data_IF_643247843217
#
_entry.id   IF_643247843217
#
_cell.length_a   1.000
_cell.length_b   1.000
_cell.length_c   1.000
_cell.angle_alpha   90.00
_cell.angle_beta   90.00
_cell.angle_gamma   90.00
#
_symmetry.space_group_name_H-M   'P 1'
#
loop_
_entity.id
_entity.type
_entity.pdbx_description
1 polymer ?
#
# COMPACT_ATOMS: atom_id res chain seq x y z
N UNK A 1 -27.02 -2.28 -41.73
CA UNK A 1 -26.05 -2.32 -41.08
C UNK A 1 -25.45 -2.45 -39.62
N UNK A 2 -25.63 -3.95 -39.51
CA UNK A 2 -25.38 -3.55 -37.45
C UNK A 2 -24.10 -3.65 -37.81
N UNK A 3 -23.96 -2.72 -37.24
CA UNK A 3 -22.27 -2.90 -35.70
C UNK A 3 -21.94 -4.03 -35.17
N UNK A 4 -21.08 -5.19 -35.44
CA UNK A 4 -21.07 -6.35 -34.62
C UNK A 4 -20.24 -5.39 -32.96
N UNK A 5 -20.48 -5.69 -32.03
CA UNK A 5 -19.78 -5.33 -31.04
C UNK A 5 -18.76 -5.63 -30.73
N UNK A 6 -17.82 -4.53 -30.51
CA UNK A 6 -16.26 -4.69 -29.87
C UNK A 6 -16.12 -5.86 -28.68
N UNK A 7 -15.87 -6.67 -28.90
CA UNK A 7 -15.26 -7.80 -28.11
C UNK A 7 -14.35 -7.43 -27.31
N UNK A 8 -14.50 -6.92 -26.18
CA UNK A 8 -12.74 -6.85 -24.76
C UNK A 8 -12.33 -8.08 -24.88
N UNK A 9 -10.94 -7.84 -25.19
CA UNK A 9 -9.92 -9.43 -24.95
C UNK A 9 -8.80 -8.81 -23.94
N UNK A 10 -8.57 -9.91 -22.91
CA UNK A 10 -7.10 -9.76 -22.36
C UNK A 10 -6.37 -10.53 -22.80
N UNK A 11 -4.78 -10.60 -22.84
CA UNK A 11 -3.88 -11.46 -22.95
C UNK A 11 -4.06 -12.96 -24.00
N UNK A 12 -5.02 -12.53 -25.68
CA UNK A 12 -5.61 -13.32 -26.31
C UNK A 12 -7.24 -14.29 -25.88
N UNK A 13 -7.46 -14.48 -24.36
CA UNK A 13 -8.44 -14.53 -24.13
C UNK A 13 -10.25 -13.58 -24.10
N UNK A 14 -10.96 -14.25 -24.51
CA UNK A 14 -12.40 -13.25 -24.43
C UNK A 14 -12.77 -12.72 -23.10
N UNK A 15 -13.21 -11.50 -22.47
CA UNK A 15 -13.26 -11.16 -21.05
C UNK A 15 -14.87 -11.51 -20.83
N UNK A 16 -14.77 -12.23 -19.46
CA UNK A 16 -16.34 -12.86 -19.33
C UNK A 16 -17.62 -11.89 -19.48
N UNK A 17 -17.44 -10.63 -19.03
CA UNK A 17 -18.39 -9.39 -19.10
C UNK A 17 -17.89 -8.09 -20.48
N UNK A 18 -17.77 -8.89 -21.82
CA UNK A 18 -16.85 -7.57 -22.86
C UNK A 18 -17.46 -6.54 -23.13
N UNK A 19 -18.55 -6.16 -22.26
CA UNK A 19 -19.13 -4.59 -22.51
C UNK A 19 -18.64 -4.19 -21.10
N UNK A 20 -18.28 -4.77 -20.23
CA UNK A 20 -17.03 -3.68 -19.01
C UNK A 20 -15.90 -3.73 -19.24
N UNK A 21 -15.21 -2.80 -18.83
CA UNK A 21 -14.02 -2.33 -18.19
C UNK A 21 -12.86 -3.28 -17.50
N UNK A 22 -12.20 -3.85 -17.95
CA UNK A 22 -11.16 -4.63 -17.26
C UNK A 22 -11.16 -4.26 -15.89
N UNK A 23 -11.44 -3.68 -15.41
CA UNK A 23 -11.61 -3.25 -13.77
C UNK A 23 -12.67 -3.84 -12.65
N UNK A 24 -13.50 -3.94 -14.10
CA UNK A 24 -15.16 -4.64 -13.56
C UNK A 24 -15.52 -5.74 -13.80
N UNK A 25 -14.02 -6.94 -14.24
CA UNK A 25 -14.31 -7.80 -14.48
C UNK A 25 -14.65 -8.82 -13.10
N UNK A 26 -14.26 -8.63 -12.08
CA UNK A 26 -15.04 -9.22 -10.64
C UNK A 26 -14.16 -10.87 -10.45
N UNK A 27 -14.60 -10.89 -9.36
CA UNK A 27 -13.50 -12.66 -8.85
C UNK A 27 -13.42 -13.10 -9.50
N UNK A 28 -14.10 -13.93 -10.81
CA UNK A 28 -14.15 -14.59 -11.50
C UNK A 28 -12.91 -14.72 -11.97
N UNK A 29 -12.53 -13.26 -13.19
CA UNK A 29 -11.51 -12.54 -13.69
C UNK A 29 -9.78 -12.96 -12.73
N UNK A 30 -10.66 -12.69 -11.44
CA UNK A 30 -9.08 -12.96 -10.36
C UNK A 30 -8.78 -14.51 -10.32
N UNK A 31 -9.70 -14.99 -10.08
CA UNK A 31 -9.08 -16.62 -9.89
C UNK A 31 -8.57 -17.17 -10.84
N UNK A 32 -8.86 -16.95 -12.05
CA UNK A 32 -8.58 -17.53 -13.47
C UNK A 32 -6.62 -17.05 -13.67
N UNK A 33 -6.98 -15.56 -13.59
CA UNK A 33 -5.54 -15.27 -13.37
C UNK A 33 -4.52 -15.74 -12.42
N UNK A 34 -5.13 -16.44 -10.98
CA UNK A 34 -4.06 -16.76 -10.15
C UNK A 34 -3.17 -18.40 -10.53
N UNK A 35 -4.45 -18.81 -10.82
CA UNK A 35 -4.29 -20.58 -10.97
C UNK A 35 -3.32 -20.50 -11.97
N UNK A 36 -3.12 -19.95 -13.27
CA UNK A 36 -2.12 -19.96 -13.92
C UNK A 36 -0.79 -19.84 -13.59
N UNK A 37 -0.34 -18.84 -12.45
CA UNK A 37 0.49 -18.77 -11.70
C UNK A 37 1.41 -19.96 -11.03
N UNK A 38 0.26 -20.74 -10.81
CA UNK A 38 0.70 -21.82 -9.83
C UNK A 38 1.41 -23.14 -10.41
N UNK A 39 0.88 -23.23 -11.78
CA UNK A 39 1.79 -23.79 -12.13
C UNK A 39 3.03 -23.79 -12.84
N UNK A 40 3.46 -22.78 -12.47
CA UNK A 40 4.92 -22.32 -13.34
C UNK A 40 6.08 -22.23 -11.88
N UNK A 41 5.28 -22.63 -10.41
CA UNK A 41 6.08 -22.44 -9.24
C UNK A 41 6.61 -23.70 -8.91
N UNK A 42 5.18 -24.50 -9.49
CA UNK A 42 6.07 -26.39 -9.40
C UNK A 42 7.34 -26.82 -9.76
N UNK A 43 8.24 -26.14 -11.10
CA UNK A 43 9.12 -26.43 -11.61
C UNK A 43 10.20 -26.00 -11.20
N UNK A 44 10.63 -25.01 -10.74
CA UNK A 44 11.91 -24.74 -9.80
C UNK A 44 12.53 -24.70 -8.26
N UNK A 45 12.03 -25.72 -7.73
CA UNK A 45 12.22 -25.52 -6.07
C UNK A 45 12.49 -26.68 -5.41
N UNK A 46 13.44 -27.05 -6.03
CA UNK A 46 14.33 -28.78 -5.42
C UNK A 46 15.67 -28.40 -5.56
N UNK A 47 16.49 -28.16 -4.40
CA UNK A 47 18.15 -27.99 -4.45
C UNK A 47 18.75 -27.02 -3.55
N UNK A 48 18.61 -27.46 -1.82
CA UNK A 48 20.05 -27.78 -1.52
C UNK A 48 20.10 -27.91 -0.07
N UNK A 49 20.18 -28.60 0.38
CA UNK A 49 20.55 -29.07 2.42
C UNK A 49 22.45 -29.59 2.52
N UNK A 50 22.71 -28.80 4.06
CA UNK A 50 23.95 -29.03 4.33
C UNK A 50 24.06 -28.23 5.48
N UNK A 51 24.09 -28.14 6.51
CA UNK A 51 25.00 -28.84 7.64
C UNK A 51 26.35 -27.90 8.67
N UNK A 52 25.91 -28.10 9.87
CA UNK A 52 27.08 -28.04 10.49
C UNK A 52 26.81 -27.26 12.00
N UNK A 53 27.89 -27.99 13.01
CA UNK A 53 27.27 -28.23 14.50
C UNK A 53 28.21 -27.95 15.09
N UNK A 54 27.70 -27.27 16.20
CA UNK A 54 28.02 -27.04 17.67
C UNK A 54 29.76 -26.42 18.17
N UNK A 55 29.54 -25.46 19.31
CA UNK A 55 30.28 -25.40 20.27
C UNK A 55 29.99 -24.45 21.30
N UNK A 56 29.90 -24.95 22.77
CA UNK A 56 29.75 -24.23 23.63
C UNK A 56 31.08 -24.49 24.63
N UNK A 57 30.81 -22.72 25.11
CA UNK A 57 31.96 -22.82 26.04
C UNK A 57 31.38 -21.92 27.58
N UNK A 58 31.66 -22.18 28.92
CA UNK A 58 30.74 -21.37 29.88
C UNK A 58 32.08 -21.04 30.50
N UNK A 59 32.21 -19.47 30.82
CA UNK A 59 32.88 -19.15 31.85
C UNK A 59 32.57 -17.83 33.14
N UNK A 60 32.32 -17.92 33.67
CA UNK A 60 31.47 -16.75 34.59
C UNK A 60 32.99 -16.37 35.79
N UNK A 61 32.64 -14.53 35.89
CA UNK A 61 33.81 -14.17 36.80
C UNK A 61 33.26 -12.70 36.52
N UNK A 62 32.85 -11.93 37.92
CA UNK A 62 32.17 -10.76 37.88
C UNK A 62 33.49 -10.19 38.46
N UNK A 63 33.61 -8.89 38.07
CA UNK A 63 33.68 -7.51 38.54
C UNK A 63 32.94 -6.22 38.04
N UNK A 64 32.47 -5.70 39.23
CA UNK A 64 31.80 -4.43 39.18
C UNK A 64 32.85 -3.28 39.07
N UNK A 65 32.77 -2.49 37.80
CA UNK A 65 33.28 -0.81 38.64
C UNK A 65 32.65 0.31 37.64
N UNK A 66 32.31 1.34 38.14
CA UNK A 66 31.22 2.26 37.65
C UNK A 66 32.12 3.59 36.47
N UNK A 67 31.11 3.92 35.71
CA UNK A 67 30.90 5.51 35.39
C UNK A 67 32.15 5.83 34.79
N UNK A 68 32.39 6.02 33.68
CA UNK A 68 32.12 7.45 32.52
C UNK A 68 31.67 7.71 31.32
N UNK A 69 31.06 8.57 31.53
CA UNK A 69 30.18 8.56 29.77
C UNK A 69 31.23 8.56 28.62
N UNK A 70 31.16 8.16 27.99
CA UNK A 70 31.12 7.82 26.58
C UNK A 70 30.15 8.48 25.49
N UNK A 71 30.79 9.47 24.64
CA UNK A 71 29.75 10.07 23.88
C UNK A 71 30.00 9.06 23.12
N UNK A 72 28.53 8.30 22.72
CA UNK A 72 28.08 7.23 21.29
C UNK A 72 28.54 8.21 20.21
N UNK A 73 30.10 8.05 19.61
CA UNK A 73 29.91 8.27 18.41
C UNK A 73 29.05 7.36 17.85
N UNK A 74 27.88 7.02 17.37
CA UNK A 74 27.25 6.33 16.95
C UNK A 74 27.97 6.46 15.65
N UNK A 75 28.47 4.92 15.59
CA UNK A 75 28.56 4.64 14.39
C UNK A 75 27.23 4.65 12.76
N UNK A 76 27.49 5.32 12.00
CA UNK A 76 26.67 5.36 11.04
C UNK A 76 26.64 3.42 10.50
N UNK A 77 26.10 2.57 11.03
CA UNK A 77 25.25 1.91 10.48
C UNK A 77 24.32 2.16 9.17
N UNK A 78 25.19 2.06 8.40
CA UNK A 78 24.66 3.31 7.04
C UNK A 78 22.89 2.99 6.52
N UNK A 79 22.28 4.31 7.34
CA UNK A 79 20.83 3.68 6.84
C UNK A 79 20.92 3.77 5.50
N UNK A 80 19.79 3.13 4.96
CA UNK A 80 19.84 2.84 3.39
C UNK A 80 18.39 3.91 3.29
N UNK A 81 18.09 4.39 2.05
CA UNK A 81 17.19 4.54 1.56
C UNK A 81 16.01 3.63 1.78
N UNK A 82 14.79 4.79 2.46
CA UNK A 82 13.27 4.11 2.65
C UNK A 82 12.90 3.49 0.78
N UNK A 83 12.41 2.08 0.49
CA UNK A 83 11.89 1.49 -0.15
C UNK A 83 11.13 2.49 -0.66
N UNK A 84 11.40 2.77 -2.12
CA UNK A 84 10.06 3.38 -2.84
C UNK A 84 9.07 2.45 -3.04
N UNK A 85 7.82 2.79 -2.76
CA UNK A 85 6.35 1.51 -2.97
C UNK A 85 5.66 2.74 -3.61
N UNK A 86 4.66 1.76 -4.15
CA UNK A 86 3.16 2.40 -4.44
C UNK A 86 2.60 3.10 -3.90
N UNK A 87 1.63 4.09 -4.45
CA UNK A 87 0.88 4.62 -3.25
C UNK A 87 -0.78 4.33 -3.52
N UNK A 88 -0.32 3.08 -4.50
CA UNK A 88 -1.70 2.25 -4.50
C UNK A 88 -2.86 2.78 -4.91
N UNK A 89 -4.41 2.42 -4.84
CA UNK A 89 -5.32 2.79 -5.55
C UNK A 89 -5.97 4.20 -4.75
N UNK A 90 -5.74 4.41 -3.51
CA UNK A 90 -6.20 5.13 -2.60
C UNK A 90 -5.61 6.43 -2.19
N UNK A 91 -4.78 7.16 -2.93
CA UNK A 91 -4.10 8.21 -2.85
C UNK A 91 -4.36 9.73 -2.20
N UNK A 92 -5.13 9.75 -2.81
CA UNK A 92 -5.72 10.69 -2.95
C UNK A 92 -5.58 12.24 -3.11
N UNK A 93 -4.37 12.32 -4.11
CA UNK A 93 -3.94 13.01 -4.49
C UNK A 93 -3.80 13.68 -5.85
N UNK A 94 -4.89 13.38 -6.16
CA UNK A 94 -5.06 13.81 -7.85
C UNK A 94 -4.49 13.19 -8.90
N UNK A 95 -3.68 11.59 -8.74
CA UNK A 95 -3.17 10.85 -9.49
C UNK A 95 -4.21 9.95 -10.42
N UNK A 96 -4.72 9.72 -9.29
CA UNK A 96 -6.38 9.10 -9.92
C UNK A 96 -7.44 9.44 -10.07
N UNK A 97 -8.08 10.68 -9.82
CA UNK A 97 -9.16 11.28 -9.66
C UNK A 97 -9.42 11.84 -8.10
N UNK A 98 -9.60 11.06 -7.38
CA UNK A 98 -9.99 12.33 -6.01
C UNK A 98 -8.72 12.96 -5.64
N UNK A 99 -9.31 14.26 -5.11
CA UNK A 99 -8.00 15.23 -4.64
C UNK A 99 -8.40 15.85 -3.27
N UNK A 100 -7.58 15.46 -2.52
CA UNK A 100 -7.44 16.08 -1.01
C UNK A 100 -6.58 16.93 -0.83
N UNK A 101 -5.65 17.31 -1.27
CA UNK A 101 -4.38 17.87 -1.20
C UNK A 101 -4.27 19.41 -1.86
N UNK A 102 -5.90 19.33 -3.15
CA UNK A 102 -6.08 20.69 -3.12
C UNK A 102 -7.00 21.70 -2.00
N UNK A 103 -7.41 20.56 -1.20
CA UNK A 103 -8.62 21.38 -0.32
C UNK A 103 -7.90 21.93 0.92
N UNK A 104 -9.00 23.11 1.36
CA UNK A 104 -8.20 23.88 2.52
C UNK A 104 -8.66 23.04 3.78
N UNK A 105 -7.32 23.18 4.71
CA UNK A 105 -7.73 21.90 5.79
C UNK A 105 -6.51 20.82 5.65
N UNK A 106 -6.48 20.64 4.55
CA UNK A 106 -5.35 19.60 4.50
C UNK A 106 -4.15 19.13 5.39
N UNK A 107 -3.16 20.65 5.60
CA UNK A 107 -2.33 20.54 6.44
C UNK A 107 -3.14 20.78 7.82
N UNK A 108 -2.68 19.37 8.62
CA UNK A 108 -3.60 18.95 9.90
C UNK A 108 -2.88 18.33 10.62
N UNK A 109 -2.81 17.59 11.51
CA UNK A 109 -2.40 16.92 12.67
C UNK A 109 -3.19 15.93 13.38
N UNK A 110 -4.42 16.16 13.32
CA UNK A 110 -5.63 15.32 13.98
C UNK A 110 -6.38 14.74 12.33
N UNK A 111 -6.09 13.68 12.23
CA UNK A 111 -6.65 13.01 11.17
C UNK A 111 -8.22 12.78 11.33
N UNK A 112 -8.81 12.30 12.86
CA UNK A 112 -9.25 11.37 12.74
C UNK A 112 -11.04 11.87 12.12
N UNK A 113 -11.34 13.01 12.28
CA UNK A 113 -12.51 14.12 11.32
C UNK A 113 -12.24 14.44 10.03
N UNK A 114 -13.47 13.98 9.18
CA UNK A 114 -13.38 14.65 8.12
C UNK A 114 -13.08 16.49 7.80
N UNK A 115 -12.94 17.37 7.53
CA UNK A 115 -13.31 18.54 6.86
C UNK A 115 -13.79 19.09 5.79
N UNK A 116 -14.31 20.57 5.06
CA UNK A 116 -14.68 20.79 4.28
C UNK A 116 -16.22 20.35 4.21
N UNK A 117 -16.74 19.56 3.79
CA UNK A 117 -17.91 19.08 3.15
C UNK A 117 -18.47 18.24 4.39
N UNK A 118 -17.47 16.87 4.08
CA UNK A 118 -17.34 16.02 4.61
C UNK A 118 -17.86 16.59 6.57
N UNK A 119 -17.97 15.05 7.71
CA UNK A 119 -18.16 15.54 8.93
C UNK A 119 -18.40 14.19 10.03
N UNK A 120 -18.13 13.29 9.35
CA UNK A 120 -17.80 12.01 9.64
C UNK A 120 -16.44 11.88 10.51
N UNK A 121 -16.60 11.23 11.97
CA UNK A 121 -14.54 10.97 12.43
C UNK A 121 -14.92 9.40 12.70
N UNK A 122 -13.70 9.15 11.96
CA UNK A 122 -13.07 7.89 11.83
C UNK A 122 -13.51 7.29 13.23
N UNK A 123 -13.98 6.09 14.18
CA UNK A 123 -14.00 5.41 14.88
C UNK A 123 -12.74 4.48 14.72
N UNK A 124 -12.07 4.46 16.28
CA UNK A 124 -11.18 3.11 15.89
C UNK A 124 -9.84 3.44 17.51
N UNK A 125 -9.02 2.33 17.68
CA UNK A 125 -7.99 2.53 18.69
C UNK A 125 -7.31 3.62 18.49
N UNK A 126 -7.07 4.39 19.54
CA UNK A 126 -6.13 5.97 19.37
C UNK A 126 -4.62 5.57 18.78
N UNK A 127 -4.18 6.26 18.08
CA UNK A 127 -2.70 6.31 17.65
C UNK A 127 -2.10 7.81 17.53
N UNK A 128 -0.75 7.94 17.87
CA UNK A 128 -0.30 8.63 17.39
C UNK A 128 0.88 8.12 16.19
N UNK A 129 0.99 8.96 15.01
CA UNK A 129 1.87 8.34 14.33
C UNK A 129 3.13 9.57 14.48
N UNK A 130 4.60 9.08 14.24
CA UNK A 130 5.76 10.03 14.14
C UNK A 130 6.38 9.70 13.29
N UNK A 131 6.98 10.44 12.15
CA UNK A 131 7.54 10.10 11.11
C UNK A 131 8.99 11.43 11.37
N UNK A 132 10.31 10.49 11.86
CA UNK A 132 11.38 11.07 11.41
C UNK A 132 12.11 11.21 9.71
N UNK A 133 11.80 12.31 9.29
CA UNK A 133 12.61 12.39 7.55
C UNK A 133 14.03 12.43 7.76
N UNK A 134 14.56 11.97 6.76
CA UNK A 134 16.15 12.69 7.37
C UNK A 134 16.77 12.20 5.36
N UNK A 135 17.59 13.40 5.12
CA UNK A 135 17.95 13.60 4.36
C UNK A 135 19.23 13.07 3.94
N UNK A 136 19.41 11.77 3.06
CA UNK A 136 20.64 10.88 2.91
C UNK A 136 21.50 12.28 2.02
N UNK A 137 21.33 12.52 1.06
CA UNK A 137 22.17 13.29 0.23
C UNK A 137 23.01 14.43 1.29
N UNK A 138 22.54 14.91 2.47
CA UNK A 138 23.28 15.97 3.67
C UNK A 138 23.48 15.48 4.84
N UNK A 139 24.42 14.07 4.88
CA UNK A 139 24.92 12.97 5.44
C UNK A 139 23.95 12.83 6.99
N UNK A 140 22.74 12.49 6.19
CA UNK A 140 21.58 12.00 7.34
C UNK A 140 21.08 12.82 8.06
N UNK A 141 20.92 14.14 8.03
CA UNK A 141 20.43 15.70 8.38
C UNK A 141 19.03 15.29 8.82
N UNK A 142 18.36 15.81 9.73
CA UNK A 142 16.85 16.10 9.63
C UNK A 142 16.45 17.32 8.41
N UNK A 143 15.30 16.22 7.93
CA UNK A 143 15.30 17.23 6.66
C UNK A 143 14.13 17.98 7.35
N UNK A 144 13.63 19.35 7.38
CA UNK A 144 13.01 20.32 7.91
C UNK A 144 12.77 20.52 6.48
N UNK A 145 11.34 21.42 6.81
CA UNK A 145 10.62 22.19 5.78
C UNK A 145 9.86 21.36 4.90
N UNK A 146 10.30 20.07 4.75
CA UNK A 146 9.52 18.93 3.55
C UNK A 146 7.92 18.61 4.15
N UNK A 147 7.36 18.41 3.03
CA UNK A 147 5.80 17.87 3.54
C UNK A 147 5.51 16.53 3.01
N UNK A 148 4.86 16.16 4.43
CA UNK A 148 4.49 14.89 4.77
C UNK A 148 2.86 14.62 4.79
N UNK A 149 2.72 13.72 3.42
CA UNK A 149 1.04 13.36 3.40
C UNK A 149 0.85 11.96 4.06
N UNK A 150 -0.22 11.72 4.58
CA UNK A 150 -0.40 10.45 5.51
C UNK A 150 -1.57 10.12 4.74
N UNK A 151 -1.64 8.76 4.31
CA UNK A 151 -3.11 8.40 4.47
C UNK A 151 -3.54 6.98 4.83
N UNK A 152 -4.93 6.05 5.25
CA UNK A 152 -4.47 4.94 5.61
C UNK A 152 -6.34 4.50 6.03
N UNK A 153 -6.90 3.41 5.84
CA UNK A 153 -8.04 2.96 5.77
C UNK A 153 -8.40 2.84 7.37
N UNK A 154 -10.14 3.08 7.24
CA UNK A 154 -10.51 3.08 8.56
C UNK A 154 -10.52 1.71 9.71
N UNK A 155 -10.74 1.70 10.89
CA UNK A 155 -11.08 -0.12 11.47
C UNK A 155 -11.95 -1.03 10.97
N UNK A 156 -12.49 -0.90 9.56
CA UNK A 156 -13.16 -1.31 8.75
C UNK A 156 -12.56 -1.64 7.74
N UNK A 157 -11.33 -1.47 7.27
CA UNK A 157 -11.20 -1.79 6.13
C UNK A 157 -11.06 -0.71 4.98
N UNK A 158 -11.71 0.21 5.18
CA UNK A 158 -12.40 0.97 3.83
C UNK A 158 -11.12 2.74 4.01
N UNK A 159 -11.33 2.90 3.00
CA UNK A 159 -10.78 3.98 2.44
C UNK A 159 -11.62 5.31 2.39
N UNK A 160 -11.48 6.39 3.01
CA UNK A 160 -12.12 7.78 2.69
C UNK A 160 -12.10 8.07 1.37
N UNK A 161 -12.67 8.88 0.80
CA UNK A 161 -13.17 9.42 -0.21
C UNK A 161 -13.03 8.19 -1.39
N UNK A 162 -13.13 6.46 -0.89
CA UNK A 162 -13.12 5.95 -2.11
C UNK A 162 -13.86 4.59 -2.17
N UNK A 163 -14.59 4.65 -0.42
CA UNK A 163 -15.47 3.06 -0.18
C UNK A 163 -16.68 3.94 -0.27
N UNK A 164 -17.85 2.45 -1.03
CA UNK A 164 -19.06 3.19 -1.32
C UNK A 164 -19.70 3.66 0.33
N UNK A 165 -20.18 4.83 -0.02
CA UNK A 165 -21.06 5.67 1.35
C UNK A 165 -20.44 6.72 1.86
N UNK A 166 -18.53 6.61 1.49
CA UNK A 166 -17.69 7.29 2.27
C UNK A 166 -16.87 8.56 1.18
N UNK A 167 -17.46 8.37 -0.11
CA UNK A 167 -17.16 9.20 -1.21
C UNK A 167 -17.16 11.00 -0.87
N UNK A 168 -17.85 10.97 0.00
CA UNK A 168 -17.54 12.58 0.32
C UNK A 168 -16.47 12.86 1.72
N UNK A 169 -16.01 12.14 2.32
CA UNK A 169 -15.68 11.31 3.63
C UNK A 169 -14.19 11.52 3.52
N UNK A 170 -13.26 12.16 4.20
CA UNK A 170 -12.02 12.84 3.93
C UNK A 170 -11.22 12.77 5.22
N UNK A 171 -11.38 11.91 5.96
CA UNK A 171 -10.69 11.53 7.62
C UNK A 171 -9.93 10.55 7.15
N UNK A 172 -8.82 10.68 7.78
CA UNK A 172 -7.37 9.81 7.98
C UNK A 172 -6.63 9.99 6.64
N UNK A 173 -6.60 11.32 6.63
CA UNK A 173 -5.64 11.92 5.64
C UNK A 173 -5.41 13.60 5.91
N UNK A 174 -3.87 13.66 5.65
CA UNK A 174 -3.81 15.03 6.20
C UNK A 174 -1.79 14.84 5.90
N UNK A 175 -1.63 16.47 5.87
CA UNK A 175 -0.34 16.90 5.81
C UNK A 175 0.44 17.81 6.88
N UNK A 176 1.28 17.42 7.12
CA UNK A 176 2.40 17.93 8.05
C UNK A 176 3.53 18.63 7.36
N UNK A 177 4.29 19.61 7.73
CA UNK A 177 5.68 19.88 7.36
C UNK A 177 6.39 19.40 8.89
N UNK A 178 7.44 19.01 7.86
CA UNK A 178 8.60 18.72 9.13
C UNK A 178 9.44 19.73 9.78
N UNK A 179 9.49 19.46 11.00
CA UNK A 179 10.13 20.75 12.36
C UNK A 179 11.64 20.65 11.75
N UNK A 180 12.17 21.10 12.65
CA UNK A 180 13.77 21.03 13.02
C UNK A 180 14.57 20.09 13.06
N UNK A 181 13.84 18.88 13.28
CA UNK A 181 14.38 17.70 13.83
C UNK A 181 13.57 16.90 12.51
N UNK A 182 12.94 16.95 11.78
CA UNK A 182 12.93 16.65 10.39
C UNK A 182 11.48 15.61 10.87
N UNK A 183 10.79 16.20 11.93
CA UNK A 183 9.38 15.33 12.26
C UNK A 183 8.07 15.75 12.50
N UNK A 184 7.83 15.03 11.77
CA UNK A 184 5.94 15.09 11.36
C UNK A 184 5.33 14.30 12.64
N UNK A 185 4.14 14.72 13.14
CA UNK A 185 3.71 14.29 14.39
C UNK A 185 1.80 14.28 13.61
N UNK A 186 1.18 12.87 13.68
CA UNK A 186 -0.37 12.54 13.59
C UNK A 186 -0.68 12.34 15.01
N UNK A 187 -2.10 13.01 14.91
CA UNK A 187 -3.07 12.16 15.96
C UNK A 187 -4.14 10.96 15.13
N UNK A 188 -4.01 10.25 15.00
CA UNK A 188 -5.15 9.19 14.36
C UNK A 188 -5.83 7.88 15.10
N UNK A 189 -6.47 7.23 13.96
CA UNK A 189 -6.44 5.67 14.76
C UNK A 189 -5.25 4.48 14.05
N UNK A 190 -5.94 3.61 14.68
CA UNK A 190 -4.94 2.27 13.97
C UNK A 190 -5.20 1.65 13.60
N UNK A 191 -4.97 1.37 11.87
CA UNK A 191 -5.50 0.85 10.02
C UNK A 191 -5.81 -0.68 10.77
N UNK A 192 -7.35 -0.93 10.39
CA UNK A 192 -7.25 -2.27 10.19
C UNK A 192 -6.28 -3.46 9.18
N UNK A 193 -6.36 -4.86 8.71
CA UNK A 193 -5.94 -4.94 8.35
C UNK A 193 -7.81 -5.52 7.04
N UNK A 194 -6.96 -5.02 5.81
CA UNK A 194 -7.88 -5.48 4.96
C UNK A 194 -7.76 -6.34 3.99
N UNK A 195 -8.49 -7.39 3.02
CA UNK A 195 -7.97 -8.34 2.36
C UNK A 195 -6.94 -8.48 1.42
N UNK A 196 -5.49 -9.42 1.69
CA UNK A 196 -4.35 -9.29 0.81
C UNK A 196 -3.45 -8.26 1.02
N UNK A 197 -3.57 -7.56 1.97
CA UNK A 197 -2.21 -7.16 2.46
C UNK A 197 -2.40 -6.49 3.87
N UNK A 198 -0.80 -6.71 4.38
CA UNK A 198 -0.58 -6.75 5.57
C UNK A 198 -0.51 -5.05 5.96
N UNK A 199 -1.03 -5.14 7.46
CA UNK A 199 -1.76 -4.03 7.69
C UNK A 199 -0.51 -2.24 7.77
N UNK A 200 -1.04 -1.48 7.49
CA UNK A 200 -0.10 -0.43 7.26
C UNK A 200 -0.78 0.94 7.05
N UNK A 201 0.25 2.38 7.05
CA UNK A 201 -0.27 3.50 7.08
C UNK A 201 0.69 3.88 5.45
N UNK A 202 0.41 4.77 4.66
CA UNK A 202 1.03 4.97 3.35
C UNK A 202 1.47 6.22 3.60
N UNK A 203 2.05 6.88 3.37
CA UNK A 203 2.79 8.34 2.97
C UNK A 203 3.74 8.61 1.43
N UNK A 204 3.33 10.19 1.69
CA UNK A 204 4.35 10.70 0.57
C UNK A 204 5.56 11.99 1.38
N UNK A 205 6.50 12.06 0.25
CA UNK A 205 7.29 13.13 1.37
C UNK A 205 7.19 14.02 -0.15
N UNK A 206 6.66 15.13 -0.15
CA UNK A 206 7.21 16.22 -1.05
C UNK A 206 8.37 17.61 -1.01
N UNK A 207 9.11 18.02 -1.49
CA UNK A 207 9.82 19.15 -0.79
C UNK A 207 9.31 20.04 -0.17
N UNK A 208 7.82 20.89 -0.25
CA UNK A 208 7.66 21.52 0.34
C UNK A 208 6.28 21.11 0.04
N UNK A 209 5.69 22.27 1.09
CA UNK A 209 4.01 22.57 0.91
C UNK A 209 3.33 22.73 -0.26
N UNK A 210 4.31 23.94 -1.20
CA UNK A 210 3.79 24.07 -2.12
C UNK A 210 3.51 23.08 -3.24
N UNK A 211 4.38 22.35 -2.92
CA UNK A 211 4.47 20.96 -4.21
C UNK A 211 3.64 19.59 -3.57
N UNK A 212 2.66 19.70 -2.99
CA UNK A 212 1.89 19.09 -3.10
C UNK A 212 0.42 18.84 -3.58
N UNK A 213 0.19 19.68 -4.10
CA UNK A 213 -0.97 19.90 -5.15
C UNK A 213 -0.77 19.03 -6.72
N UNK A 214 0.88 18.68 -6.62
CA UNK A 214 1.69 18.13 -7.99
C UNK A 214 1.79 16.42 -7.06
N UNK A 215 1.37 15.67 -7.71
CA UNK A 215 1.45 14.49 -7.68
C UNK A 215 2.65 13.79 -7.74
N UNK A 216 3.09 14.41 -8.85
CA UNK A 216 4.32 13.65 -9.35
C UNK A 216 5.91 14.29 -8.90
N UNK A 217 5.22 15.57 -7.79
CA UNK A 217 6.73 16.24 -7.22
C UNK A 217 7.22 15.43 -6.09
N UNK A 218 6.30 14.21 -5.48
CA UNK A 218 6.79 13.71 -4.51
C UNK A 218 7.93 12.87 -4.70
N UNK A 219 9.39 12.97 -3.59
CA UNK A 219 10.17 12.50 -3.34
C UNK A 219 10.66 11.30 -2.60
N UNK A 220 9.58 10.52 -2.46
CA UNK A 220 9.46 9.36 -2.23
C UNK A 220 8.22 9.43 -1.72
N UNK A 221 7.63 8.02 -1.91
CA UNK A 221 6.55 6.88 -1.43
C UNK A 221 6.84 6.04 -1.37
N UNK A 222 5.75 5.95 0.05
CA UNK A 222 6.12 4.87 1.12
C UNK A 222 5.26 4.28 1.83
N UNK A 223 5.30 3.33 2.68
CA UNK A 223 4.16 2.73 3.40
C UNK A 223 5.10 2.35 4.23
N UNK A 224 4.43 2.54 5.86
CA UNK A 224 4.68 1.95 7.43
C UNK A 224 4.16 0.48 7.65
N UNK A 225 4.91 -0.32 7.77
CA UNK A 225 4.29 -1.50 8.27
C UNK A 225 3.72 -1.33 9.51
N UNK A 226 2.91 -2.72 10.42
CA UNK A 226 2.59 -2.44 11.31
C UNK A 226 3.07 -3.62 11.85
N UNK A 227 3.75 -3.86 13.37
CA UNK A 227 3.95 -5.04 13.66
C UNK A 227 3.07 -5.81 14.28
N UNK A 228 3.20 -7.42 13.90
CA UNK A 228 2.20 -8.32 14.07
C UNK A 228 1.81 -8.54 15.97
N UNK A 229 2.71 -8.46 16.43
CA UNK A 229 2.00 -8.55 18.28
C UNK A 229 1.12 -7.84 18.63
N UNK A 230 1.47 -6.32 17.96
CA UNK A 230 0.82 -4.77 18.19
C UNK A 230 -0.78 -5.15 17.16
N UNK A 231 -0.91 -5.29 16.03
CA UNK A 231 -1.87 -5.99 15.26
C UNK A 231 -3.04 -6.99 16.14
N UNK A 232 -2.52 -7.99 16.64
CA UNK A 232 -3.14 -9.30 17.37
C UNK A 232 -3.53 -8.85 18.23
N UNK A 233 -3.07 -7.74 18.98
CA UNK A 233 -3.61 -7.16 20.22
C UNK A 233 -4.64 -6.01 20.03
N UNK A 234 -4.66 -5.22 18.89
CA UNK A 234 -5.85 -3.88 18.36
C UNK A 234 -6.85 -4.50 17.32
N UNK A 235 -6.74 -5.67 17.20
CA UNK A 235 -8.37 -6.37 16.21
C UNK A 235 -8.58 -7.16 17.37
N UNK A 236 -8.62 -7.26 18.34
CA UNK A 236 -9.23 -7.67 19.83
C UNK A 236 -10.17 -6.66 19.78
N UNK A 237 -10.35 -5.69 19.26
CA UNK A 237 -11.09 -4.34 20.08
C UNK A 237 -12.49 -4.38 19.09
N UNK A 238 -13.36 -3.67 19.53
CA UNK A 238 -14.92 -3.65 18.71
C UNK A 238 -14.31 -3.12 17.58
N UNK A 239 -15.37 -3.08 16.50
CA UNK A 239 -14.83 -2.73 15.16
C UNK A 239 -13.45 -3.27 14.50
N UNK A 240 -12.77 -3.94 14.66
CA UNK A 240 -11.85 -4.66 13.98
C UNK A 240 -11.87 -6.00 13.74
N UNK A 241 -13.25 -6.81 13.81
CA UNK A 241 -13.73 -8.32 13.55
C UNK A 241 -12.78 -8.69 12.13
N UNK A 242 -13.29 -8.19 11.15
CA UNK A 242 -12.97 -8.36 9.99
C UNK A 242 -11.26 -8.80 9.98
N UNK A 243 -10.42 -7.83 10.42
CA UNK A 243 -9.35 -7.77 11.01
C UNK A 243 -8.27 -8.76 11.00
N UNK A 244 -9.10 -9.52 12.13
CA UNK A 244 -8.60 -10.91 12.61
C UNK A 244 -8.36 -12.12 11.71
N UNK A 245 -9.77 -11.82 10.84
CA UNK A 245 -9.99 -12.93 9.74
C UNK A 245 -8.74 -12.90 8.42
N UNK A 246 -8.70 -11.49 8.45
CA UNK A 246 -7.86 -11.30 7.13
C UNK A 246 -6.09 -11.25 7.35
N UNK A 247 -5.55 -10.82 8.83
CA UNK A 247 -4.21 -10.98 9.14
C UNK A 247 -3.69 -12.00 9.03
N UNK A 248 -4.90 -13.14 9.31
CA UNK A 248 -4.58 -14.81 9.38
C UNK A 248 -4.15 -15.09 7.91
N UNK A 249 -4.13 -14.59 7.00
CA UNK A 249 -3.87 -14.67 5.67
C UNK A 249 -3.05 -14.38 4.84
N UNK A 250 -2.20 -13.46 5.59
CA UNK A 250 -1.32 -12.64 4.95
C UNK A 250 -0.21 -12.61 5.89
N UNK A 251 1.68 -12.04 5.88
CA UNK A 251 2.48 -12.15 6.21
C UNK A 251 3.53 -11.26 5.52
N UNK A 252 4.36 -10.90 6.17
CA UNK A 252 4.95 -9.73 5.25
C UNK A 252 5.58 -9.95 4.20
N UNK A 253 6.21 -11.43 4.89
CA UNK A 253 7.15 -11.71 3.56
C UNK A 253 6.37 -12.31 2.33
N UNK A 254 4.65 -12.31 2.42
CA UNK A 254 4.17 -12.82 1.22
C UNK A 254 3.33 -11.30 0.79
N UNK A 255 3.37 -10.47 0.98
CA UNK A 255 2.99 -9.30 1.19
C UNK A 255 3.86 -8.34 -0.54
N UNK A 256 2.86 -7.61 -1.25
CA UNK A 256 3.50 -7.48 -2.74
C UNK A 256 3.94 -5.88 -2.21
N UNK A 257 4.66 -5.63 -0.87
CA UNK A 257 5.14 -4.35 -0.86
C UNK A 257 5.95 -4.70 0.27
N UNK A 258 5.59 -5.35 1.01
CA UNK A 258 6.64 -5.51 1.88
C UNK A 258 7.41 -6.82 1.98
N UNK A 259 6.80 -8.22 0.86
CA UNK A 259 8.04 -8.72 0.99
C UNK A 259 9.32 -9.38 0.39
N UNK A 260 9.62 -7.93 -0.13
CA UNK A 260 10.89 -8.05 -1.11
C UNK A 260 12.40 -7.89 0.06
N UNK A 261 11.86 -7.66 1.45
CA UNK A 261 12.79 -7.51 2.81
C UNK A 261 12.19 -7.79 3.76
N UNK A 262 11.12 -8.30 3.99
CA UNK A 262 10.11 -8.79 5.23
C UNK A 262 10.02 -7.46 5.79
N UNK A 263 9.65 -6.32 5.17
CA UNK A 263 9.19 -4.88 6.05
C UNK A 263 10.45 -4.05 7.00
N UNK A 264 11.84 -4.80 6.79
CA UNK A 264 12.57 -4.76 7.84
C UNK A 264 13.03 -2.84 7.92
N UNK A 265 13.06 -2.19 6.39
CA UNK A 265 13.32 -0.88 6.54
C UNK A 265 11.82 -0.07 6.61
N UNK A 266 10.76 -0.77 6.52
CA UNK A 266 9.30 0.14 6.71
C UNK A 266 8.66 -0.18 8.05
N UNK A 267 9.27 -1.01 8.86
CA UNK A 267 8.30 -1.89 9.94
C UNK A 267 8.44 -0.88 11.18
N UNK A 268 7.36 -0.36 11.29
CA UNK A 268 7.26 0.45 12.51
C UNK A 268 7.34 0.14 13.63
N UNK A 269 8.32 1.08 14.64
CA UNK A 269 8.40 1.12 16.26
C UNK A 269 7.09 1.38 16.86
N UNK A 270 6.16 0.20 17.77
CA UNK A 270 4.77 0.26 18.90
C UNK A 270 5.09 0.55 20.16
N UNK A 271 4.65 1.64 20.97
CA UNK A 271 4.59 1.50 21.99
C UNK A 271 3.66 2.31 22.84
N UNK A 272 3.45 2.04 23.81
CA UNK A 272 2.13 2.76 24.64
C UNK A 272 1.30 0.97 24.89
N UNK A 273 0.02 1.82 25.03
CA UNK A 273 -1.32 0.57 24.90
C UNK A 273 -2.58 0.73 24.14
N UNK A 274 -3.23 -0.24 24.26
CA UNK A 274 -4.73 -0.24 23.57
C UNK A 274 -5.72 1.41 24.50
N UNK A 275 -5.78 1.52 25.44
CA UNK A 275 -6.34 2.51 26.58
C UNK A 275 -5.38 3.46 26.70
N UNK A 276 -4.34 3.82 26.54
CA UNK A 276 -3.48 4.93 26.52
C UNK A 276 -3.11 5.88 24.99
N UNK A 277 -3.56 5.34 24.18
CA UNK A 277 -2.92 5.51 22.91
C UNK A 277 -1.68 4.78 22.93
N UNK A 278 -1.69 3.95 21.42
CA UNK A 278 -0.56 3.63 20.68
C UNK A 278 0.05 4.88 20.17
N UNK A 279 1.91 4.56 20.26
CA UNK A 279 2.63 5.71 19.18
C UNK A 279 3.52 4.80 18.64
N UNK A 280 3.12 5.14 17.40
CA UNK A 280 4.15 4.39 16.00
C UNK A 280 4.70 5.65 15.23
N UNK A 281 6.64 5.00 15.27
CA UNK A 281 7.36 5.75 15.11
C UNK A 281 8.02 5.03 13.55
N UNK A 282 8.23 5.64 12.63
CA UNK A 282 9.49 4.98 11.81
C UNK A 282 10.44 6.76 11.25
N UNK A 283 11.58 6.09 11.19
CA UNK A 283 12.97 6.57 10.52
C UNK A 283 12.40 6.27 9.12
N UNK A 284 12.37 7.58 8.29
CA UNK A 284 12.76 7.55 6.56
C UNK A 284 13.75 8.62 6.25
N UNK A 285 14.54 8.06 6.05
CA UNK A 285 15.83 8.21 4.86
C UNK A 285 15.65 8.22 3.43
N UNK A 286 15.14 9.47 2.90
CA UNK A 286 15.05 10.12 1.76
C UNK A 286 16.27 10.39 0.80
N UNK A 287 16.70 10.01 0.06
CA UNK A 287 17.38 10.40 -0.97
C UNK A 287 16.92 10.88 -2.16
N UNK A 288 17.18 12.53 -2.12
CA UNK A 288 16.38 13.50 -3.16
C UNK A 288 17.60 13.30 -4.44
N UNK A 289 18.88 12.74 -4.54
CA UNK A 289 19.19 12.31 -5.90
C UNK A 289 18.18 10.76 -6.77
N UNK A 290 17.89 10.61 -5.59
CA UNK A 290 17.15 8.68 -6.07
C UNK A 290 15.49 9.50 -6.99
N UNK A 291 15.66 9.30 -8.27
CA UNK A 291 14.15 9.77 -8.63
C UNK A 291 13.18 9.03 -8.41
N UNK A 292 11.96 9.12 -7.62
CA UNK A 292 10.99 8.34 -7.11
C UNK A 292 10.58 7.79 -8.30
N UNK A 293 10.11 6.59 -8.79
CA UNK A 293 9.44 5.56 -9.35
C UNK A 293 8.08 5.14 -9.18
N UNK A 294 7.50 5.64 -7.27
CA UNK A 294 6.05 4.99 -7.71
C UNK A 294 6.21 3.74 -7.18
N UNK A 295 7.02 2.91 -6.64
CA UNK A 295 7.04 1.18 -6.78
C UNK A 295 7.12 0.87 -7.66
N UNK A 296 7.60 -0.31 -8.08
CA UNK A 296 7.16 -1.15 -8.95
C UNK A 296 5.89 -1.50 -8.68
N UNK A 297 5.24 -1.06 -9.78
CA UNK A 297 3.66 -2.02 -10.00
C UNK A 297 3.88 -3.69 -10.33
N UNK A 298 3.21 -4.47 -8.91
CA UNK A 298 3.41 -5.25 -8.90
C UNK A 298 3.16 -6.04 -10.08
N UNK A 299 4.16 -6.89 -10.70
CA UNK A 299 4.87 -7.39 -12.05
C UNK A 299 3.64 -8.58 -12.48
N UNK A 300 3.07 -8.33 -13.29
CA UNK A 300 2.17 -9.45 -14.51
C UNK A 300 3.68 -9.90 -15.43
N UNK A 301 4.42 -11.13 -14.58
CA UNK A 301 5.24 -11.51 -14.78
C UNK A 301 5.33 -11.56 -16.69
N UNK A 302 5.74 -10.60 -17.61
CA UNK A 302 5.96 -10.64 -18.81
C UNK A 302 7.24 -11.61 -18.82
N UNK A 303 6.74 -12.75 -19.51
CA UNK A 303 8.22 -13.29 -20.24
C UNK A 303 8.57 -12.74 -21.42
N UNK A 304 9.81 -13.25 -22.23
CA UNK A 304 10.96 -12.37 -23.37
C UNK A 304 10.15 -13.30 -24.69
N UNK A 305 9.70 -12.45 -25.93
CA UNK A 305 9.89 -12.61 -26.73
C UNK A 305 9.13 -13.73 -27.51
N UNK A 306 8.10 -13.73 -28.50
CA UNK A 306 7.77 -14.33 -29.85
C UNK A 306 7.43 -13.56 -30.96
N UNK A 307 7.59 -13.85 -32.10
CA UNK A 307 7.85 -13.29 -33.00
C UNK A 307 6.33 -13.12 -33.98
N UNK A 308 6.08 -12.08 -34.72
CA UNK A 308 4.82 -12.17 -35.64
C UNK A 308 4.52 -13.37 -36.22
N UNK A 309 2.72 -13.53 -36.55
CA UNK A 309 2.17 -14.76 -37.15
C UNK A 309 0.86 -14.05 -36.94
N UNK A 310 0.57 -14.14 -38.60
CA UNK A 310 -0.72 -14.67 -39.09
C UNK A 310 -2.02 -14.09 -39.39
N UNK A 311 -2.09 -13.15 -40.25
CA UNK A 311 -3.93 -12.69 -40.50
C UNK A 311 -4.14 -13.67 -40.67
N UNK A 312 -5.80 -14.24 -40.41
CA UNK A 312 -6.64 -15.08 -40.79
C UNK A 312 -7.77 -14.66 -42.29
N UNK A 313 -8.32 -15.19 -42.74
CA UNK A 313 -8.95 -15.13 -44.26
C UNK A 313 -10.11 -14.69 -43.91
N UNK A 314 -10.71 -13.78 -45.11
CA UNK A 314 -12.48 -13.08 -44.91
C UNK A 314 -12.76 -14.34 -45.77
N UNK A 315 -14.03 -14.42 -45.62
CA UNK A 315 -15.18 -15.34 -45.98
C UNK A 315 -16.59 -14.85 -45.63
N UNK A 316 -17.29 -14.17 -46.45
CA UNK A 316 -18.66 -13.89 -45.72
C UNK A 316 -19.38 -14.18 -47.23
N UNK A 317 -21.03 -14.49 -47.03
CA UNK A 317 -21.94 -14.54 -48.16
C UNK A 317 -23.20 -14.07 -47.29
N UNK A 318 -23.53 -13.07 -48.22
CA UNK A 318 -24.66 -12.61 -47.59
C UNK A 318 -26.37 -12.99 -47.74
N UNK A 319 -27.16 -13.09 -46.95
CA UNK A 319 -28.61 -13.47 -47.32
C UNK A 319 -29.76 -12.75 -47.00
N UNK A 320 -30.26 -12.14 -47.05
CA UNK A 320 -31.56 -11.43 -47.21
C UNK A 320 -32.71 -11.90 -46.34
N UNK A 321 -33.44 -11.30 -45.43
CA UNK A 321 -34.21 -11.96 -44.62
C UNK A 321 -36.28 -11.92 -45.71
N UNK A 322 -37.26 -12.94 -45.59
CA UNK A 322 -38.39 -13.29 -45.51
C UNK A 322 -39.20 -12.72 -44.22
N UNK A 323 -40.20 -12.15 -44.74
CA UNK A 323 -41.43 -11.23 -44.38
C UNK A 323 -42.23 -12.63 -43.74
N UNK A 324 -42.96 -12.60 -42.83
CA UNK A 324 -44.23 -13.24 -42.92
C UNK A 324 -44.53 -13.67 -41.24
N UNK A 325 -45.20 -12.75 -40.41
CA UNK A 325 -46.05 -13.40 -39.24
C UNK A 325 -47.59 -13.55 -39.58
N UNK A 326 -48.57 -14.23 -39.51
CA UNK A 326 -48.97 -14.45 -37.93
C UNK A 326 -49.67 -15.92 -37.84
N UNK A 327 -49.39 -16.36 -36.44
CA UNK A 327 -50.75 -17.15 -35.80
C UNK A 327 -50.74 -16.99 -34.39
N UNK A 328 -51.83 -16.46 -33.89
CA UNK A 328 -52.06 -17.11 -32.10
C UNK A 328 -52.58 -18.43 -32.18
N UNK A 329 -52.41 -18.96 -31.07
CA UNK A 329 -53.21 -20.06 -30.38
C UNK A 329 -52.46 -20.95 -29.28
N UNK A 330 -53.09 -20.12 -28.33
CA UNK A 330 -53.42 -20.67 -26.65
C UNK A 330 -54.73 -20.91 -26.55
N UNK A 331 -54.98 -21.94 -26.08
CA UNK A 331 -55.55 -22.04 -24.96
C UNK A 331 -55.24 -22.75 -23.79
#
# INVERSE_FOLDING_TARGET
MKQRPNHLRYQGRELPRPDEELVDQGLGFDLGTLFDRRRVLALFGAGAAAAGLAACSNGNGSTADAATGDAATGSSGGLTEIPDETAGPYPGDGSNGPDVLEQSGIVRSDLRSSFGTGSATAEGVPMTLELTILDLAHDNAAFNDVAVYVWHCDRGGNYSMYASGLEDENYLRGVQIADADGKVKFTSIFPACYSGRWPHIHFEVYPDQDSITDSTKAIATSQVALPASVCQQVYKQSGYQQSVQNLSRVSLDSDNVFGDDGGKHQLGTVTGGIKKGLQVSLKVPVDTGTKPTGGSAPQGGGGPGGAPGGAPPSGAPTGAPPSGAPSRGAS
#
